data_IF_499296353591
#
_entry.id   IF_499296353591
#
_cell.length_a   1.000
_cell.length_b   1.000
_cell.length_c   1.000
_cell.angle_alpha   90.00
_cell.angle_beta   90.00
_cell.angle_gamma   90.00
#
_symmetry.space_group_name_H-M   'P 1'
#
loop_
_entity.id
_entity.type
_entity.pdbx_description
1 polymer ?
#
# COMPACT_ATOMS: atom_id res chain seq x y z
N UNK A 1 -14.36 19.78 5.68
CA UNK A 1 -13.19 20.10 5.19
C UNK A 1 -12.92 18.85 5.86
N UNK A 2 -12.07 18.02 4.84
CA UNK A 2 -11.09 17.06 5.05
C UNK A 2 -9.41 17.46 5.27
N UNK A 3 -9.60 17.52 6.47
CA UNK A 3 -7.79 18.40 6.79
C UNK A 3 -6.77 17.14 6.31
N UNK A 4 -5.70 18.06 5.13
CA UNK A 4 -5.21 17.40 4.43
C UNK A 4 -3.69 16.91 5.12
N UNK A 5 -3.10 16.02 5.15
CA UNK A 5 -1.80 15.76 6.24
C UNK A 5 -1.06 14.95 5.10
N UNK A 6 0.32 14.79 5.92
CA UNK A 6 1.51 14.65 5.33
C UNK A 6 1.50 12.76 5.69
N UNK A 7 1.97 11.92 5.03
CA UNK A 7 2.72 10.81 5.19
C UNK A 7 3.65 10.60 5.52
N UNK A 8 4.69 10.32 6.66
CA UNK A 8 5.81 10.23 7.04
C UNK A 8 6.71 9.12 6.56
N UNK A 9 8.02 9.74 6.08
CA UNK A 9 8.82 8.73 5.05
C UNK A 9 9.29 7.05 5.58
N UNK A 10 8.75 6.93 6.76
CA UNK A 10 8.42 5.60 7.56
C UNK A 10 6.61 5.26 7.55
N UNK A 11 6.30 5.57 6.32
CA UNK A 11 4.86 5.07 6.56
C UNK A 11 5.27 3.87 4.95
N UNK A 12 5.75 2.61 5.10
CA UNK A 12 6.29 1.83 4.86
C UNK A 12 5.36 0.50 5.38
N UNK A 13 5.03 -0.79 4.28
CA UNK A 13 4.75 -2.10 4.75
C UNK A 13 5.40 -2.93 5.84
N UNK A 14 6.82 -2.36 5.99
CA UNK A 14 7.75 -2.92 6.79
C UNK A 14 7.26 -2.42 7.94
N UNK A 15 6.97 -1.33 8.15
CA UNK A 15 6.86 -0.16 9.78
C UNK A 15 5.74 -0.75 10.03
N UNK A 16 4.65 -0.71 9.56
CA UNK A 16 3.41 -1.62 9.83
C UNK A 16 3.48 -2.47 10.08
N UNK A 17 4.10 -3.56 9.63
CA UNK A 17 3.94 -4.73 10.17
C UNK A 17 4.72 -5.34 11.42
N UNK A 18 5.76 -4.02 11.76
CA UNK A 18 6.39 -3.63 13.29
C UNK A 18 5.46 -3.32 14.09
N UNK A 19 4.16 -2.73 13.73
CA UNK A 19 3.34 -2.02 14.53
C UNK A 19 2.06 -3.13 15.08
N UNK A 20 2.48 -4.09 14.81
CA UNK A 20 1.75 -5.44 14.71
C UNK A 20 0.06 -5.33 13.75
N UNK A 21 0.47 -4.76 13.01
CA UNK A 21 -0.27 -4.62 11.62
C UNK A 21 -0.64 -5.66 10.61
N UNK A 22 -0.68 -7.24 10.74
CA UNK A 22 0.04 -7.92 9.68
C UNK A 22 -0.52 -7.45 8.35
N UNK A 23 0.50 -7.78 7.30
CA UNK A 23 0.08 -7.58 5.54
C UNK A 23 -0.64 -8.83 4.80
N UNK A 24 -1.72 -8.56 4.74
CA UNK A 24 -2.98 -9.91 3.78
C UNK A 24 -2.51 -9.01 1.98
N UNK A 25 -1.93 -9.67 1.78
CA UNK A 25 -1.91 -9.47 0.21
C UNK A 25 -3.12 -9.89 -0.49
N UNK A 26 -3.59 -9.39 -1.43
CA UNK A 26 -4.99 -9.60 -1.99
C UNK A 26 -4.90 -9.38 -3.53
N UNK A 27 -5.53 -9.77 -4.19
CA UNK A 27 -6.21 -9.79 -5.58
C UNK A 27 -7.12 -9.23 -5.73
N UNK A 28 -7.94 -8.47 -4.89
CA UNK A 28 -9.07 -8.11 -4.72
C UNK A 28 -9.03 -6.22 -4.43
N UNK A 29 -8.84 -5.53 -5.64
CA UNK A 29 -8.68 -4.31 -5.75
C UNK A 29 -10.00 -3.56 -4.76
N UNK A 30 -10.96 -3.80 -4.31
CA UNK A 30 -12.08 -3.60 -3.36
C UNK A 30 -11.33 -3.15 -2.05
N UNK A 31 -10.44 -4.40 -1.90
CA UNK A 31 -10.03 -4.61 -0.21
C UNK A 31 -8.94 -3.57 -0.48
N UNK A 32 -8.57 -3.02 -0.90
CA UNK A 32 -6.60 -2.69 -1.12
C UNK A 32 -6.69 -1.37 0.04
N UNK A 33 -6.22 -1.34 1.49
CA UNK A 33 -5.61 -0.22 2.03
C UNK A 33 -6.54 -0.76 3.23
N UNK A 34 -7.81 -1.79 3.31
CA UNK A 34 -8.56 -2.21 4.28
C UNK A 34 -7.67 -2.57 5.52
N UNK A 35 -8.12 -1.84 6.55
CA UNK A 35 -7.83 -2.21 8.12
C UNK A 35 -8.97 -3.08 8.69
N UNK A 36 -8.35 -4.39 8.74
CA UNK A 36 -9.37 -5.00 9.71
C UNK A 36 -8.99 -5.54 11.23
N UNK A 37 -10.05 -5.30 11.73
CA UNK A 37 -9.59 -5.74 13.36
C UNK A 37 -10.42 -6.85 13.88
N UNK A 38 -10.11 -8.58 14.26
CA UNK A 38 -10.24 -9.34 14.57
C UNK A 38 -10.20 -10.24 15.52
N UNK A 39 -10.64 -9.81 17.43
CA UNK A 39 -10.29 -9.83 18.21
C UNK A 39 -8.90 -9.24 18.54
N UNK A 40 -8.60 -8.14 18.32
CA UNK A 40 -6.75 -7.37 18.54
C UNK A 40 -6.02 -7.52 17.59
N UNK A 41 -5.96 -8.77 16.47
CA UNK A 41 -5.41 -9.25 15.25
C UNK A 41 -5.84 -8.07 14.09
N UNK A 42 -4.84 -7.04 14.17
CA UNK A 42 -5.02 -6.04 12.91
C UNK A 42 -4.38 -6.69 11.78
N UNK A 43 -5.11 -6.94 10.47
CA UNK A 43 -4.93 -6.95 9.17
C UNK A 43 -4.78 -5.66 8.19
N UNK A 44 -4.39 -5.47 7.28
CA UNK A 44 -4.03 -4.48 6.15
C UNK A 44 -3.93 -5.24 5.23
N UNK A 45 -4.96 -5.21 4.14
CA UNK A 45 -5.14 -5.99 2.79
C UNK A 45 -4.52 -4.83 1.89
N UNK A 46 -3.25 -5.59 1.16
CA UNK A 46 -2.85 -4.50 0.35
C UNK A 46 -2.92 -5.38 -1.10
N UNK A 47 -3.56 -4.34 -2.39
CA UNK A 47 -3.19 -5.48 -2.96
C UNK A 47 -2.37 -5.24 -4.36
N UNK A 48 -1.36 -6.13 -4.27
CA UNK A 48 0.29 -6.42 -4.55
C UNK A 48 -0.08 -6.62 -6.40
N UNK A 49 -1.00 -6.93 -7.07
CA UNK A 49 -1.20 -7.10 -8.96
C UNK A 49 -0.54 -6.06 -9.71
N UNK A 50 0.23 -5.22 -9.57
CA UNK A 50 0.41 -3.95 -10.10
C UNK A 50 0.95 -4.27 -11.78
N UNK A 51 1.54 -5.55 -11.81
CA UNK A 51 1.88 -5.76 -12.81
C UNK A 51 0.45 -5.71 -14.58
N UNK A 52 -1.23 -5.68 -13.63
CA UNK A 52 -1.91 -6.27 -14.09
C UNK A 52 -2.33 -4.61 -13.96
N UNK A 53 -2.08 -4.17 -13.20
CA UNK A 53 -2.88 -2.21 -13.15
C UNK A 53 -1.94 -1.67 -14.37
N UNK A 54 -0.69 -1.80 -14.69
CA UNK A 54 0.18 -1.54 -15.64
C UNK A 54 -0.26 -1.90 -16.92
N UNK A 55 -0.49 -3.56 -17.43
CA UNK A 55 -1.09 -3.60 -18.47
C UNK A 55 -2.27 -3.78 -18.89
N UNK A 56 -3.37 -3.28 -17.69
CA UNK A 56 -4.97 -1.96 -17.93
C UNK A 56 -4.24 -0.76 -18.08
N UNK A 57 -3.32 -0.03 -18.21
CA UNK A 57 -3.11 1.43 -18.27
C UNK A 57 -2.46 0.99 -20.25
N UNK A 58 -2.27 -0.29 -20.43
CA UNK A 58 -1.66 -0.11 -21.89
C UNK A 58 -2.74 -0.51 -22.90
N UNK A 59 -3.86 -0.91 -22.32
CA UNK A 59 -4.57 -1.50 -23.49
C UNK A 59 -5.61 -0.17 -23.10
N UNK A 60 -6.67 -0.12 -24.85
CA UNK A 60 -7.25 0.85 -25.48
C UNK A 60 -8.57 1.31 -24.20
N UNK A 61 -8.45 2.61 -23.95
CA UNK A 61 -9.29 3.40 -23.28
C UNK A 61 -10.70 2.57 -23.54
N UNK A 62 -11.51 2.23 -23.99
CA UNK A 62 -12.57 2.09 -24.24
C UNK A 62 -12.87 0.76 -23.60
N UNK A 63 -11.45 -0.11 -23.67
CA UNK A 63 -11.64 -1.62 -23.07
C UNK A 63 -11.56 -1.93 -21.53
N UNK A 64 -10.47 -0.47 -21.05
CA UNK A 64 -9.98 -0.18 -19.55
C UNK A 64 -11.24 -0.46 -18.59
N UNK A 65 -11.20 -1.30 -17.74
CA UNK A 65 -12.43 -1.41 -16.82
C UNK A 65 -12.14 -0.56 -15.94
N UNK A 66 -10.72 -0.25 -15.32
CA UNK A 66 -10.11 1.01 -14.17
C UNK A 66 -10.11 1.80 -14.97
N UNK A 67 -10.74 3.03 -14.29
CA UNK A 67 -9.73 4.51 -14.72
C UNK A 67 -8.59 4.94 -14.14
N UNK A 68 -7.95 5.46 -14.89
CA UNK A 68 -6.08 6.16 -14.96
C UNK A 68 -5.83 6.91 -14.17
N UNK A 69 -6.95 7.24 -13.26
CA UNK A 69 -6.46 8.11 -11.91
C UNK A 69 -6.39 7.22 -10.86
N UNK A 70 -7.45 6.17 -11.10
CA UNK A 70 -7.54 4.84 -10.06
C UNK A 70 -6.40 3.82 -9.93
N UNK A 71 -5.92 3.41 -11.53
CA UNK A 71 -4.31 3.05 -11.72
C UNK A 71 -3.30 3.60 -11.43
N UNK A 72 -3.17 4.52 -11.28
CA UNK A 72 -2.31 5.74 -11.01
C UNK A 72 -1.91 6.30 -9.89
N UNK A 73 -3.18 6.18 -8.68
CA UNK A 73 -3.55 6.28 -7.45
C UNK A 73 -2.87 5.13 -6.60
N UNK A 74 -3.30 3.81 -7.39
CA UNK A 74 -3.19 2.38 -6.66
C UNK A 74 -1.42 2.25 -6.86
N UNK A 75 -0.62 2.35 -7.84
CA UNK A 75 0.92 2.12 -8.02
C UNK A 75 1.25 3.47 -7.10
N UNK A 76 0.85 4.26 -6.63
CA UNK A 76 1.36 5.38 -6.12
C UNK A 76 1.29 4.88 -4.41
N UNK A 77 0.06 4.62 -3.93
CA UNK A 77 0.09 3.65 -3.01
C UNK A 77 0.64 2.40 -2.42
N UNK A 78 1.20 1.46 -3.72
CA UNK A 78 2.22 0.57 -3.40
C UNK A 78 3.60 0.95 -3.68
N UNK A 79 4.06 2.38 -3.79
CA UNK A 79 5.28 3.00 -4.00
C UNK A 79 5.32 3.71 -2.74
N UNK A 80 4.09 3.88 -2.04
CA UNK A 80 4.59 4.30 -0.63
C UNK A 80 4.86 3.44 0.47
N UNK A 81 3.81 1.86 0.29
CA UNK A 81 3.89 0.88 1.01
C UNK A 81 5.22 0.08 1.21
N UNK A 82 6.04 0.06 0.01
CA UNK A 82 7.27 -0.60 -1.02
C UNK A 82 7.78 0.15 -1.39
N UNK A 83 8.52 1.11 -0.82
CA UNK A 83 9.68 2.11 -1.85
C UNK A 83 10.71 1.45 -2.04
N UNK A 84 10.95 1.11 -4.24
CA UNK A 84 11.57 0.56 -4.39
C UNK A 84 13.25 0.44 -3.83
N UNK A 85 13.48 1.81 -3.10
CA UNK A 85 14.76 1.94 -3.11
C UNK A 85 15.24 2.00 -1.36
N UNK A 86 13.78 1.68 -0.75
CA UNK A 86 14.34 1.37 0.63
C UNK A 86 14.82 0.12 1.03
N UNK A 87 16.04 0.72 2.34
CA UNK A 87 16.71 -0.48 2.13
C UNK A 87 16.27 -1.53 3.35
N UNK A 88 15.28 -0.78 3.66
CA UNK A 88 14.83 -2.03 4.75
C UNK A 88 13.53 -2.73 3.97
N UNK A 89 12.41 -1.74 3.45
CA UNK A 89 10.98 -2.34 3.46
C UNK A 89 11.81 -3.42 1.85
N UNK A 90 12.53 -2.88 1.37
CA UNK A 90 12.54 -4.05 -0.31
C UNK A 90 13.46 -5.59 0.23
N UNK A 91 14.28 -5.39 0.95
CA UNK A 91 14.72 -7.10 1.44
C UNK A 91 13.19 -7.63 2.09
N UNK A 92 12.70 -6.93 3.02
CA UNK A 92 11.50 -7.27 3.60
C UNK A 92 10.47 -8.14 2.79
N UNK A 93 10.16 -7.28 1.45
CA UNK A 93 8.98 -7.61 0.51
C UNK A 93 9.82 -9.10 0.03
N UNK A 94 10.67 -8.98 -0.64
CA UNK A 94 11.23 -9.87 -1.16
C UNK A 94 11.58 -11.30 0.12
N UNK A 95 11.46 -10.92 1.33
CA UNK A 95 11.67 -12.37 1.96
C UNK A 95 10.24 -12.47 2.08
N UNK A 96 9.14 -12.18 2.09
CA UNK A 96 7.89 -12.01 2.15
C UNK A 96 7.29 -12.63 1.17
N UNK A 97 7.42 -12.46 -0.31
CA UNK A 97 7.59 -13.22 -1.50
C UNK A 97 7.87 -14.67 -1.21
N UNK A 98 8.80 -14.65 -1.20
CA UNK A 98 9.74 -15.95 -0.88
C UNK A 98 9.13 -17.10 0.07
N UNK A 99 8.73 -16.71 1.03
CA UNK A 99 7.55 -17.37 1.80
C UNK A 99 6.27 -17.78 1.57
N UNK A 100 5.74 -16.87 0.60
CA UNK A 100 4.50 -17.17 0.61
C UNK A 100 4.43 -18.11 -0.10
N UNK A 101 3.23 -19.14 -0.22
CA UNK A 101 3.08 -20.31 -0.56
C UNK A 101 2.42 -19.60 -2.17
N UNK A 102 1.25 -18.71 -2.39
CA UNK A 102 0.55 -17.60 -3.20
C UNK A 102 1.72 -17.03 -3.78
N UNK A 103 0.91 -16.66 -5.18
CA UNK A 103 2.00 -15.73 -5.84
C UNK A 103 1.73 -14.42 -5.19
N UNK A 104 2.90 -13.37 -5.37
CA UNK A 104 2.93 -12.14 -4.54
C UNK A 104 3.79 -11.63 -5.90
N UNK A 105 3.12 -10.32 -6.65
CA UNK A 105 3.73 -9.66 -7.80
C UNK A 105 5.20 -8.86 -7.47
N UNK A 106 5.77 -9.48 -8.12
CA UNK A 106 6.81 -8.76 -8.15
C UNK A 106 7.20 -7.10 -8.31
N UNK A 107 6.52 -6.74 -9.41
CA UNK A 107 6.24 -5.20 -9.96
C UNK A 107 5.90 -4.37 -8.44
N UNK A 108 4.77 -4.92 -7.24
CA UNK A 108 4.26 -4.11 -6.40
C UNK A 108 5.36 -4.01 -5.64
N UNK A 109 6.77 -4.03 -5.44
CA UNK A 109 7.66 -3.15 -5.10
C UNK A 109 8.99 -2.46 -5.94
N UNK A 110 8.49 -2.24 -7.34
CA UNK A 110 8.80 -1.31 -8.61
C UNK A 110 8.62 0.00 -8.95
N UNK A 111 7.67 0.51 -8.25
CA UNK A 111 7.71 1.85 -8.22
C UNK A 111 8.65 2.94 -7.44
N UNK A 112 8.57 3.92 -7.66
CA UNK A 112 9.14 5.15 -6.67
C UNK A 112 8.16 5.98 -6.63
N UNK A 113 8.29 6.31 -5.42
CA UNK A 113 7.85 7.56 -4.58
C UNK A 113 8.08 9.23 -5.22
N UNK A 114 6.99 9.93 -5.21
CA UNK A 114 7.64 11.70 -5.91
C UNK A 114 7.53 12.02 -4.04
N UNK A 115 8.21 12.79 -3.74
CA UNK A 115 8.05 13.62 -2.50
C UNK A 115 6.55 13.83 -2.40
N UNK A 116 6.03 14.24 -3.81
CA UNK A 116 4.71 15.18 -3.87
C UNK A 116 3.32 14.16 -3.20
N UNK A 117 3.92 12.62 -3.73
CA UNK A 117 2.97 11.39 -3.26
C UNK A 117 3.00 11.02 -1.87
N UNK A 118 3.67 11.81 -1.24
CA UNK A 118 2.97 12.04 0.66
C UNK A 118 1.87 12.78 1.34
N UNK A 119 1.58 13.66 0.04
CA UNK A 119 0.48 14.78 0.32
C UNK A 119 -0.98 13.46 -0.21
N UNK A 120 -1.80 13.40 1.11
CA UNK A 120 -2.70 12.75 1.09
C UNK A 120 -4.02 13.26 -0.33
N UNK A 121 -3.82 14.66 -0.35
CA UNK A 121 -4.69 15.31 -1.26
C UNK A 121 -3.95 14.51 -2.52
N UNK A 122 -3.31 13.59 -2.72
CA UNK A 122 -2.78 12.98 -4.53
C UNK A 122 -3.71 11.57 -4.39
N UNK A 123 -4.49 11.48 -3.23
CA UNK A 123 -5.19 9.45 -3.31
C UNK A 123 -6.81 9.80 -2.86
N UNK A 124 -7.22 10.77 -4.27
CA UNK A 124 -8.86 10.68 -3.87
C UNK A 124 -9.65 9.31 -3.62
N UNK A 125 -8.94 8.10 -4.25
CA UNK A 125 -9.73 6.74 -3.85
C UNK A 125 -9.63 5.91 -2.77
N UNK A 126 -8.24 6.19 -2.29
CA UNK A 126 -7.63 5.63 -1.15
C UNK A 126 -7.64 6.57 0.32
N UNK A 127 -7.86 7.91 0.28
CA UNK A 127 -7.68 8.91 0.84
C UNK A 127 -7.97 8.39 2.40
N UNK A 128 -9.16 8.08 2.67
CA UNK A 128 -10.12 7.70 3.76
C UNK A 128 -9.07 6.30 4.53
N UNK A 129 -8.81 5.58 3.75
CA UNK A 129 -8.14 4.34 4.08
C UNK A 129 -7.00 4.32 4.50
N UNK A 130 -6.31 5.35 4.28
CA UNK A 130 -4.80 6.31 4.50
C UNK A 130 -4.69 6.71 5.90
N UNK A 131 -6.15 7.16 5.61
CA UNK A 131 -6.03 8.60 6.95
C UNK A 131 -6.30 7.26 8.61
N UNK A 132 -6.88 6.21 8.15
CA UNK A 132 -7.67 5.39 9.36
C UNK A 132 -6.42 4.94 9.62
N UNK A 133 -5.77 4.14 8.64
CA UNK A 133 -4.10 3.75 8.75
C UNK A 133 -3.25 4.80 9.45
N UNK A 134 -3.12 5.54 9.15
CA UNK A 134 -2.08 6.83 9.51
C UNK A 134 -2.79 6.70 11.45
N UNK A 135 -3.62 6.57 11.53
CA UNK A 135 -4.62 7.32 12.65
C UNK A 135 -4.45 6.50 14.24
N UNK A 136 -4.40 4.46 13.38
CA UNK A 136 -3.96 3.74 13.95
C UNK A 136 -2.40 3.61 14.13
N UNK A 137 -1.76 3.88 13.32
CA UNK A 137 0.36 3.54 13.68
C UNK A 137 0.53 4.82 14.32
N UNK A 138 -0.11 6.14 14.66
CA UNK A 138 0.38 7.20 15.50
C UNK A 138 -0.33 6.91 16.73
N UNK A 139 -1.63 6.14 16.68
CA UNK A 139 -1.90 5.56 18.72
C UNK A 139 -1.22 4.34 19.00
N UNK A 140 -0.37 3.48 18.02
CA UNK A 140 0.43 2.53 18.30
C UNK A 140 1.37 2.90 18.17
N UNK A 141 1.69 2.81 20.02
CA UNK A 141 2.94 3.32 20.63
C UNK A 141 4.25 2.29 19.79
N UNK A 142 5.89 2.62 19.81
CA UNK A 142 6.58 1.65 19.25
C UNK A 142 6.69 0.59 20.73
N UNK A 143 6.86 -0.32 19.76
CA UNK A 143 7.25 -1.32 20.97
C UNK A 143 8.64 -1.53 20.80
N UNK A 144 9.24 -0.49 21.90
CA UNK A 144 10.75 -0.81 22.43
C UNK A 144 10.96 -1.90 22.55
N UNK A 145 11.92 -3.56 22.44
CA UNK A 145 11.73 -4.14 22.88
C UNK A 145 13.06 -3.97 23.61
#
# INVERSE_FOLDING_TARGET
MADDFQLERHFTAHEIEKKSIRIRWTENLVDHLLLTDDDGKKELAVFHQASVLSYHRRIEIRRRVFKDDLIQETLNTLALLMPKYDARTAPWFERKRRKSTAFIDPEAAMHQISDQCRNTMMYPYWKDRLLILKQELDNTQPQTL
#
